data_IF_339475119947
#
_entry.id   IF_339475119947
#
_cell.length_a   1.000
_cell.length_b   1.000
_cell.length_c   1.000
_cell.angle_alpha   90.00
_cell.angle_beta   90.00
_cell.angle_gamma   90.00
#
_symmetry.space_group_name_H-M   'P 1'
#
loop_
_entity.id
_entity.type
_entity.pdbx_description
1 polymer ?
#
# COMPACT_ATOMS: atom_id res chain seq x y z
N UNK A 1 27.66 -8.31 -33.21
CA UNK A 1 28.19 -7.07 -33.01
C UNK A 1 27.49 -6.41 -32.75
N UNK A 2 27.63 -5.53 -31.06
CA UNK A 2 27.44 -4.47 -30.77
C UNK A 2 27.88 -4.75 -29.20
N UNK A 3 28.80 -3.60 -29.47
CA UNK A 3 29.89 -3.26 -28.37
C UNK A 3 29.61 -1.79 -27.53
N UNK A 4 28.72 -1.53 -26.30
CA UNK A 4 28.53 -0.79 -25.92
C UNK A 4 30.07 -0.68 -24.56
N UNK A 5 30.61 -0.20 -25.58
CA UNK A 5 31.56 1.10 -24.54
C UNK A 5 32.11 0.92 -23.31
N UNK A 6 32.32 -0.50 -22.70
CA UNK A 6 33.53 -0.99 -22.25
C UNK A 6 34.42 -2.63 -22.09
N UNK A 7 35.30 -2.19 -22.75
CA UNK A 7 35.61 -3.45 -24.03
C UNK A 7 36.78 -4.36 -22.86
N UNK A 8 35.67 -5.22 -22.18
CA UNK A 8 36.40 -6.28 -21.47
C UNK A 8 35.78 -7.47 -21.97
N UNK A 9 36.40 -8.18 -23.12
CA UNK A 9 36.04 -9.50 -23.73
C UNK A 9 36.13 -10.73 -22.65
N UNK A 10 34.71 -10.93 -22.14
CA UNK A 10 34.94 -12.23 -21.30
C UNK A 10 35.23 -13.39 -21.98
N UNK A 11 35.92 -13.85 -22.13
CA UNK A 11 35.84 -15.09 -22.26
C UNK A 11 36.10 -16.20 -21.93
N UNK A 12 35.11 -17.72 -21.57
CA UNK A 12 34.93 -18.72 -21.19
C UNK A 12 36.14 -19.82 -20.97
N UNK A 13 36.74 -20.69 -19.87
CA UNK A 13 37.35 -21.06 -19.46
C UNK A 13 37.90 -22.32 -20.60
N UNK A 14 36.50 -22.62 -21.36
CA UNK A 14 37.20 -23.51 -22.30
C UNK A 14 36.90 -23.62 -23.64
N UNK A 15 37.43 -24.53 -24.61
CA UNK A 15 36.18 -24.56 -25.97
C UNK A 15 35.00 -24.00 -26.09
N UNK A 16 34.61 -24.66 -24.74
CA UNK A 16 32.66 -24.51 -25.47
C UNK A 16 32.51 -24.07 -23.62
N UNK A 17 31.68 -22.74 -23.82
CA UNK A 17 31.18 -22.27 -22.06
C UNK A 17 30.13 -23.47 -21.41
N UNK A 18 30.40 -23.99 -20.18
CA UNK A 18 29.43 -24.12 -19.79
C UNK A 18 29.19 -23.43 -18.27
N UNK A 19 27.84 -23.83 -17.51
CA UNK A 19 27.53 -23.13 -16.07
C UNK A 19 28.86 -23.44 -15.35
N UNK A 20 28.95 -24.71 -14.90
CA UNK A 20 29.65 -25.34 -13.91
C UNK A 20 31.01 -24.47 -14.11
N UNK A 21 31.33 -24.47 -14.85
CA UNK A 21 32.99 -23.42 -14.93
C UNK A 21 32.95 -21.81 -15.09
N UNK A 22 32.11 -21.32 -15.82
CA UNK A 22 31.56 -20.00 -16.32
C UNK A 22 31.25 -19.31 -15.77
N UNK A 23 30.31 -19.85 -14.24
CA UNK A 23 29.18 -18.85 -14.39
C UNK A 23 29.77 -17.67 -13.48
N UNK A 24 30.92 -17.50 -12.75
CA UNK A 24 31.11 -16.06 -12.31
C UNK A 24 31.50 -15.73 -12.86
N UNK A 25 32.25 -15.98 -14.10
CA UNK A 25 32.70 -14.86 -15.26
C UNK A 25 31.43 -14.60 -16.28
N UNK A 26 30.42 -15.00 -16.68
CA UNK A 26 29.32 -14.87 -17.43
C UNK A 26 28.05 -14.44 -16.98
N UNK A 27 28.03 -14.52 -15.41
CA UNK A 27 26.91 -14.65 -14.51
C UNK A 27 26.42 -14.07 -13.32
N UNK A 28 25.77 -13.13 -13.36
CA UNK A 28 25.61 -12.16 -11.71
C UNK A 28 24.21 -12.83 -11.20
N UNK A 29 24.31 -12.76 -10.11
CA UNK A 29 23.23 -13.13 -9.07
C UNK A 29 21.96 -12.27 -9.16
N UNK A 30 21.04 -12.36 -9.02
CA UNK A 30 19.82 -11.33 -9.16
C UNK A 30 20.05 -10.74 -7.51
N UNK A 31 19.81 -9.72 -7.09
CA UNK A 31 20.00 -8.89 -5.39
C UNK A 31 18.41 -10.11 -5.00
N UNK A 32 18.32 -9.90 -3.82
CA UNK A 32 16.99 -10.53 -2.52
C UNK A 32 16.53 -8.65 -2.54
N UNK A 33 15.51 -8.93 -2.43
CA UNK A 33 14.38 -7.35 -2.12
C UNK A 33 14.67 -7.01 -0.70
N UNK A 34 15.46 -7.99 -0.15
CA UNK A 34 15.68 -8.13 1.40
C UNK A 34 15.22 -6.52 2.41
N UNK A 35 15.99 -6.72 3.32
CA UNK A 35 15.35 -5.54 4.46
C UNK A 35 15.78 -4.21 3.67
N UNK A 36 16.98 -3.94 2.90
CA UNK A 36 17.64 -2.68 2.86
C UNK A 36 17.06 -1.89 1.18
N UNK A 37 15.89 -2.72 0.98
CA UNK A 37 15.09 -2.01 -0.41
C UNK A 37 14.15 -1.25 -0.17
N UNK A 38 14.16 0.01 -0.22
CA UNK A 38 13.07 0.81 0.27
C UNK A 38 11.76 1.05 -0.69
N UNK A 39 10.38 0.66 -0.25
CA UNK A 39 9.55 0.72 -1.16
C UNK A 39 9.27 2.15 -1.22
N UNK A 40 8.62 2.56 -2.42
CA UNK A 40 8.04 4.13 -2.58
C UNK A 40 6.67 4.48 -1.08
N UNK A 41 6.23 5.38 -1.83
CA UNK A 41 5.04 6.13 -0.75
C UNK A 41 4.04 4.99 -0.98
N UNK A 42 3.16 4.80 -0.47
CA UNK A 42 1.94 4.20 -0.50
C UNK A 42 2.06 2.76 -0.62
N UNK A 43 3.43 1.95 0.13
CA UNK A 43 3.82 0.57 -0.48
C UNK A 43 4.65 0.09 0.69
N UNK A 44 4.86 -1.15 1.14
CA UNK A 44 4.93 -1.56 2.23
C UNK A 44 6.31 -2.86 2.11
N UNK A 45 7.37 -3.05 2.32
CA UNK A 45 7.98 -4.77 1.99
C UNK A 45 7.31 -5.48 2.29
N UNK A 46 7.21 -6.38 1.73
CA UNK A 46 6.61 -8.28 1.31
C UNK A 46 7.46 -8.68 2.30
N UNK A 47 6.04 -9.33 3.12
CA UNK A 47 7.03 -10.21 4.20
C UNK A 47 8.33 -11.12 3.84
N UNK A 48 8.39 -11.93 2.72
CA UNK A 48 9.36 -12.72 2.00
C UNK A 48 10.22 -11.83 1.96
N UNK A 49 10.61 -10.26 1.44
CA UNK A 49 11.07 -9.89 1.06
C UNK A 49 12.47 -10.71 0.60
N UNK A 50 13.26 -11.09 1.40
CA UNK A 50 14.94 -11.87 1.55
C UNK A 50 14.64 -13.11 0.19
N UNK A 51 13.37 -13.35 0.36
CA UNK A 51 13.61 -14.43 -0.86
C UNK A 51 12.74 -14.20 -2.33
N UNK A 52 13.03 -13.03 -2.29
CA UNK A 52 12.42 -12.05 -3.52
C UNK A 52 13.41 -11.93 -3.73
N UNK A 53 13.10 -11.52 -5.57
CA UNK A 53 14.42 -11.40 -6.18
C UNK A 53 14.06 -10.10 -7.53
N UNK A 54 15.05 -9.14 -6.92
CA UNK A 54 15.35 -8.08 -8.04
C UNK A 54 15.06 -8.32 -9.56
N UNK A 55 14.94 -7.35 -10.25
CA UNK A 55 14.96 -8.00 -11.97
C UNK A 55 16.77 -8.30 -11.76
N UNK A 56 17.52 -6.99 -11.78
CA UNK A 56 19.19 -7.73 -11.82
C UNK A 56 20.11 -8.77 -10.53
N UNK A 57 21.40 -7.75 -10.76
CA UNK A 57 21.56 -7.81 -9.29
C UNK A 57 22.09 -6.60 -8.72
N UNK A 58 21.63 -5.39 -9.02
CA UNK A 58 21.04 -4.39 -8.04
C UNK A 58 19.54 -4.15 -8.11
N UNK A 59 18.92 -4.07 -7.36
CA UNK A 59 17.48 -3.27 -7.00
C UNK A 59 17.05 -2.05 -7.09
N UNK A 60 16.16 -1.67 -8.12
CA UNK A 60 15.40 -0.76 -8.46
C UNK A 60 14.02 -0.33 -7.62
N UNK A 61 14.15 0.88 -7.11
CA UNK A 61 12.58 0.97 -6.91
C UNK A 61 11.15 1.15 -7.58
N UNK A 62 11.43 1.34 -8.64
CA UNK A 62 10.57 1.24 -9.98
C UNK A 62 10.35 0.39 -10.23
N UNK A 63 11.18 -0.86 -11.14
CA UNK A 63 11.28 -1.69 -12.16
C UNK A 63 10.70 -2.86 -10.78
N UNK A 64 11.44 -2.95 -9.21
CA UNK A 64 11.24 -3.79 -9.03
C UNK A 64 9.57 -3.59 -7.56
N UNK A 65 8.99 -2.35 -7.59
CA UNK A 65 8.78 -2.38 -6.29
C UNK A 65 7.26 -3.33 -6.62
N UNK A 66 6.82 -4.14 -7.67
CA UNK A 66 5.89 -4.96 -7.30
C UNK A 66 6.22 -6.31 -7.54
N UNK A 67 7.60 -6.35 -7.42
CA UNK A 67 8.31 -7.72 -7.23
C UNK A 67 8.29 -7.78 -5.67
N UNK A 68 8.78 -6.29 -5.23
CA UNK A 68 9.43 -6.34 -3.32
C UNK A 68 8.25 -6.11 -2.57
N UNK A 69 7.33 -5.04 -3.01
CA UNK A 69 6.50 -4.00 -2.16
C UNK A 69 4.86 -4.80 -2.41
N UNK A 70 4.10 -4.57 -1.50
CA UNK A 70 2.54 -4.55 -1.36
C UNK A 70 2.31 -3.23 -1.08
N UNK A 71 1.07 -2.54 -2.15
CA UNK A 71 0.00 -1.54 -1.62
C UNK A 71 0.19 -1.63 -0.24
N UNK A 72 -0.32 -0.31 0.02
CA UNK A 72 -1.12 -0.20 1.31
C UNK A 72 -2.64 -0.16 0.82
N UNK A 73 -3.32 -0.47 1.99
CA UNK A 73 -5.17 -0.71 1.74
C UNK A 73 -5.51 0.60 1.51
N UNK A 74 -7.04 1.01 0.99
CA UNK A 74 -7.23 2.22 0.64
C UNK A 74 -8.28 2.12 1.93
N UNK A 75 -8.56 3.24 2.64
CA UNK A 75 -9.71 3.56 3.54
C UNK A 75 -10.78 2.91 3.63
N UNK A 76 -11.38 2.77 2.03
CA UNK A 76 -12.70 2.43 1.63
C UNK A 76 -12.63 1.08 2.09
N UNK A 77 -11.93 0.50 1.89
CA UNK A 77 -11.84 -0.93 2.62
C UNK A 77 -12.11 -1.40 4.24
N UNK A 78 -12.05 -0.47 4.83
CA UNK A 78 -12.44 -0.12 6.21
C UNK A 78 -13.85 -0.30 6.76
N UNK A 79 -14.25 -1.14 7.06
CA UNK A 79 -15.82 -1.16 7.90
C UNK A 79 -15.64 -0.26 9.02
N UNK A 80 -16.37 0.86 9.09
CA UNK A 80 -16.32 1.69 10.08
C UNK A 80 -17.45 1.38 11.29
N UNK A 81 -16.96 1.77 12.84
CA UNK A 81 -17.50 1.32 14.05
C UNK A 81 -18.64 1.69 14.15
N UNK A 82 -20.20 1.41 14.56
CA UNK A 82 -21.31 1.98 15.15
C UNK A 82 -20.96 3.28 15.93
N UNK A 83 -21.96 4.30 14.83
CA UNK A 83 -22.00 5.38 14.74
C UNK A 83 -20.79 6.70 13.98
N UNK A 84 -19.57 5.80 13.26
CA UNK A 84 -18.89 6.66 12.43
C UNK A 84 -19.30 5.88 10.95
N UNK A 85 -18.93 6.57 9.95
CA UNK A 85 -18.76 6.48 8.30
C UNK A 85 -17.42 7.10 8.19
N UNK A 86 -17.34 6.51 6.78
CA UNK A 86 -16.17 6.63 5.89
C UNK A 86 -15.79 8.06 5.88
N UNK A 87 -14.72 9.06 6.14
CA UNK A 87 -14.26 9.97 5.46
C UNK A 87 -14.60 10.03 4.14
N UNK A 88 -15.02 11.56 3.61
CA UNK A 88 -15.59 12.15 2.07
C UNK A 88 -14.23 11.60 1.67
N UNK A 89 -12.94 11.77 2.20
CA UNK A 89 -12.00 11.35 1.52
C UNK A 89 -11.03 10.04 1.21
N UNK A 90 -11.87 9.24 1.91
CA UNK A 90 -11.62 7.54 1.92
C UNK A 90 -10.53 7.22 0.48
N UNK A 91 -10.78 7.49 -0.50
CA UNK A 91 -10.72 7.01 -1.93
C UNK A 91 -9.20 7.11 -1.73
N UNK A 92 -8.87 8.66 -1.13
CA UNK A 92 -7.16 8.89 -1.34
C UNK A 92 -6.55 8.60 -0.09
N UNK A 93 -7.21 7.73 1.36
CA UNK A 93 -6.45 7.72 2.16
C UNK A 93 -6.24 6.39 1.87
N UNK A 94 -5.00 6.25 2.69
CA UNK A 94 -4.35 4.60 2.58
C UNK A 94 -4.28 4.17 4.52
N UNK A 95 -4.35 2.77 4.65
CA UNK A 95 -4.29 2.80 6.14
C UNK A 95 -2.70 2.30 6.25
N UNK A 96 -2.31 1.66 7.46
CA UNK A 96 -1.33 1.51 8.42
C UNK A 96 -0.17 0.14 7.59
N UNK A 97 -1.47 -0.28 6.97
CA UNK A 97 -0.77 -1.75 6.16
C UNK A 97 -1.56 -2.37 4.94
N UNK A 98 -1.37 -3.50 4.51
CA UNK A 98 -2.05 -3.89 3.45
C UNK A 98 -3.56 -4.63 3.49
N UNK A 99 -3.75 -4.73 4.90
CA UNK A 99 -5.30 -4.67 4.64
C UNK A 99 -5.65 -3.10 6.30
N UNK A 100 -6.94 -2.72 6.18
CA UNK A 100 -7.24 -1.60 7.43
C UNK A 100 -7.43 -2.64 8.98
N UNK A 101 -6.77 -2.23 9.66
CA UNK A 101 -7.59 -2.91 10.64
C UNK A 101 -8.16 -1.45 11.51
N UNK A 102 -9.13 -1.62 12.25
CA UNK A 102 -9.92 -0.64 12.67
C UNK A 102 -9.61 -0.10 14.70
N UNK A 103 -8.41 -0.28 14.70
CA UNK A 103 -8.00 0.32 15.96
C UNK A 103 -6.86 0.89 15.49
N UNK A 104 -6.17 0.41 14.51
CA UNK A 104 -4.97 1.57 13.71
C UNK A 104 -5.21 2.75 12.85
N UNK A 105 -6.60 2.33 12.14
CA UNK A 105 -6.76 2.87 10.90
C UNK A 105 -8.34 3.71 10.83
N UNK A 106 -8.60 3.28 11.98
CA UNK A 106 -10.27 4.38 12.55
C UNK A 106 -10.54 5.48 12.56
N UNK A 107 -9.16 6.21 13.27
CA UNK A 107 -9.11 7.47 13.06
C UNK A 107 -8.83 8.18 11.55
N UNK A 108 -7.65 7.55 10.94
CA UNK A 108 -7.82 7.78 9.50
C UNK A 108 -8.60 7.66 8.98
N UNK A 109 -9.41 6.91 8.63
CA UNK A 109 -10.16 6.45 8.14
C UNK A 109 -11.68 6.88 7.95
N UNK A 110 -12.07 7.01 9.29
CA UNK A 110 -13.76 7.23 9.73
C UNK A 110 -13.76 8.56 10.36
N UNK A 111 -15.09 8.79 10.27
CA UNK A 111 -15.36 10.08 11.12
C UNK A 111 -16.48 9.37 12.02
N UNK A 112 -16.52 9.97 13.08
CA UNK A 112 -18.38 10.23 13.84
C UNK A 112 -18.92 10.59 13.43
N UNK A 113 -20.80 10.04 13.16
CA UNK A 113 -21.78 10.56 12.26
C UNK A 113 -22.21 12.11 13.28
N UNK A 114 -23.05 12.53 12.22
CA UNK A 114 -23.62 14.12 13.16
C UNK A 114 -24.65 13.73 14.18
N UNK A 115 -24.63 14.75 14.42
CA UNK A 115 -26.11 14.20 15.56
C UNK A 115 -27.28 15.16 15.24
N UNK A 116 -28.37 14.84 15.67
CA UNK A 116 -29.83 15.12 14.93
C UNK A 116 -30.18 17.18 15.65
N UNK A 117 -28.86 17.16 16.75
CA UNK A 117 -29.67 18.18 17.60
C UNK A 117 -29.43 19.27 16.54
N UNK A 118 -28.74 19.46 15.51
CA UNK A 118 -28.98 20.61 14.49
C UNK A 118 -29.82 20.32 13.60
N UNK A 119 -30.96 19.04 13.14
CA UNK A 119 -31.61 18.75 12.04
C UNK A 119 -32.93 20.09 11.72
N UNK A 120 -33.52 20.16 11.08
CA UNK A 120 -34.60 20.94 10.54
C UNK A 120 -35.83 20.51 10.59
N UNK A 121 -36.86 20.46 11.57
CA UNK A 121 -38.20 19.78 11.91
C UNK A 121 -39.03 20.70 10.79
N UNK A 122 -40.02 19.91 9.86
CA UNK A 122 -40.98 20.91 8.68
C UNK A 122 -42.25 20.55 9.88
N UNK A 123 -42.94 21.81 10.03
CA UNK A 123 -44.23 21.88 10.69
C UNK A 123 -45.17 20.37 10.41
N UNK A 124 -45.63 19.71 10.98
CA UNK A 124 -45.86 20.10 12.69
C UNK A 124 -44.77 19.32 13.58
N UNK A 125 -43.79 19.13 12.77
CA UNK A 125 -42.91 18.15 13.74
C UNK A 125 -41.83 19.24 14.91
N UNK A 126 -41.49 19.24 15.41
CA UNK A 126 -40.33 19.74 16.76
C UNK A 126 -39.37 18.08 16.63
N UNK A 127 -38.15 19.27 17.37
CA UNK A 127 -37.03 18.05 17.76
C UNK A 127 -37.46 17.52 18.73
N UNK A 128 -36.84 15.92 19.26
CA UNK A 128 -37.02 15.61 20.66
C UNK A 128 -35.68 16.02 21.70
N UNK A 129 -36.57 16.06 22.61
CA UNK A 129 -35.29 16.50 23.50
C UNK A 129 -34.08 15.94 23.71
N UNK A 130 -34.22 14.67 23.39
CA UNK A 130 -32.82 13.95 23.04
C UNK A 130 -31.98 13.75 21.90
N UNK A 131 -32.60 14.88 20.77
CA UNK A 131 -31.81 15.10 19.89
C UNK A 131 -30.75 15.15 19.86
N UNK A 132 -30.24 15.56 20.56
CA UNK A 132 -28.55 16.56 20.63
C UNK A 132 -27.67 15.17 20.98
N UNK A 133 -28.28 14.13 21.42
CA UNK A 133 -27.55 12.87 21.56
C UNK A 133 -27.51 11.37 20.90
N UNK A 134 -28.45 11.57 19.52
CA UNK A 134 -28.81 10.58 18.47
C UNK A 134 -27.90 10.90 17.61
N UNK A 135 -27.05 10.07 17.02
CA UNK A 135 -26.68 9.95 15.79
C UNK A 135 -26.78 9.98 14.11
N UNK A 136 -27.31 10.36 13.36
CA UNK A 136 -27.30 10.58 12.19
C UNK A 136 -26.74 9.27 11.95
N UNK A 137 -27.31 8.81 10.31
CA UNK A 137 -26.51 7.73 9.60
C UNK A 137 -25.34 8.19 8.84
N UNK A 138 -24.88 9.27 8.87
CA UNK A 138 -23.88 9.89 8.57
C UNK A 138 -23.36 11.08 8.87
N UNK A 139 -22.78 11.51 8.16
CA UNK A 139 -21.53 12.83 8.43
C UNK A 139 -22.93 14.31 8.39
N UNK A 140 -23.67 13.75 7.77
CA UNK A 140 -25.00 14.96 7.68
C UNK A 140 -26.40 14.43 8.03
N UNK A 141 -27.15 14.74 8.57
CA UNK A 141 -28.78 14.51 9.22
C UNK A 141 -29.69 15.12 7.47
N UNK A 142 -29.46 14.59 6.42
CA UNK A 142 -30.10 14.31 5.42
C UNK A 142 -31.09 13.29 4.98
N UNK A 143 -31.34 13.18 5.75
CA UNK A 143 -32.43 12.09 5.95
C UNK A 143 -33.79 11.71 7.02
#
# INVERSE_FOLDING_TARGET
YAVDGNDSVVHCRGVSCTLALDFQACCSLRSTCGSNFSCPADYVPKLAGSNLLCATSACNATVDRDACCDPLASCTTLACPTNYTLKPDAASRICAGVACDEALDGTTCCSENAFCGGFACSSPSVLRLDAAAVHCSGLACDQ
#
